data_IF_218601891676
#
_entry.id   IF_218601891676
#
_cell.length_a   1.000
_cell.length_b   1.000
_cell.length_c   1.000
_cell.angle_alpha   90.00
_cell.angle_beta   90.00
_cell.angle_gamma   90.00
#
_symmetry.space_group_name_H-M   'P 1'
#
loop_
_entity.id
_entity.type
_entity.pdbx_description
1 polymer ?
#
# COMPACT_ATOMS: atom_id res chain seq x y z
N UNK A 1 -16.04 -14.09 -15.30
CA UNK A 1 -14.83 -13.26 -15.37
C UNK A 1 -15.15 -12.06 -14.43
N UNK A 2 -14.35 -11.70 -13.34
CA UNK A 2 -14.35 -10.86 -12.49
C UNK A 2 -13.24 -10.09 -12.89
N UNK A 3 -12.77 -8.73 -13.12
CA UNK A 3 -11.89 -8.28 -13.12
C UNK A 3 -11.05 -8.23 -11.40
N UNK A 4 -10.02 -8.19 -11.22
CA UNK A 4 -9.58 -8.11 -9.93
C UNK A 4 -9.18 -6.13 -10.14
N UNK A 5 -9.69 -5.78 -9.16
CA UNK A 5 -9.40 -4.41 -9.14
C UNK A 5 -7.93 -3.98 -8.66
N UNK A 6 -6.92 -4.00 -9.59
CA UNK A 6 -5.49 -3.76 -9.09
C UNK A 6 -5.22 -2.58 -8.22
N UNK A 7 -5.02 -2.44 -7.16
CA UNK A 7 -4.63 -1.64 -6.24
C UNK A 7 -2.96 -1.38 -6.86
N UNK A 8 -2.65 -0.31 -8.13
CA UNK A 8 -1.67 -0.11 -8.63
C UNK A 8 -0.49 -1.06 -8.31
N UNK A 9 -0.16 -1.95 -9.29
CA UNK A 9 1.38 -2.57 -9.92
C UNK A 9 1.98 -1.17 -10.10
N UNK A 10 2.03 -0.33 -9.47
CA UNK A 10 3.09 0.85 -9.50
C UNK A 10 4.22 0.70 -8.01
N UNK A 11 5.25 1.62 -8.74
CA UNK A 11 6.60 1.11 -8.28
C UNK A 11 6.17 2.76 -7.00
N UNK A 12 6.28 1.96 -5.97
CA UNK A 12 6.65 3.03 -4.90
C UNK A 12 7.42 3.89 -4.37
N UNK A 13 7.35 5.00 -4.81
CA UNK A 13 8.50 6.30 -4.42
C UNK A 13 8.11 6.59 -3.35
N UNK A 14 9.42 6.63 -2.69
CA UNK A 14 9.58 6.50 -0.98
C UNK A 14 10.87 7.57 -1.13
N UNK A 15 10.75 8.88 -0.60
CA UNK A 15 11.18 9.51 -0.26
C UNK A 15 11.19 9.67 1.44
N UNK A 16 12.59 8.83 1.76
CA UNK A 16 12.95 8.67 2.77
C UNK A 16 13.29 9.84 3.36
N UNK A 17 12.30 10.74 4.18
CA UNK A 17 12.59 11.96 5.12
C UNK A 17 12.49 11.85 6.33
N UNK A 18 13.50 12.46 7.22
CA UNK A 18 13.69 12.40 8.61
C UNK A 18 12.70 12.28 9.58
N UNK A 19 11.20 12.75 8.94
CA UNK A 19 9.81 12.36 9.50
C UNK A 19 9.35 11.21 9.44
N UNK A 20 9.76 10.06 8.56
CA UNK A 20 9.03 9.23 8.31
C UNK A 20 7.80 9.50 7.45
N UNK A 21 7.28 8.30 6.69
CA UNK A 21 6.71 8.01 5.93
C UNK A 21 5.26 7.40 6.30
N UNK A 22 4.01 7.79 5.80
CA UNK A 22 2.88 7.93 5.93
C UNK A 22 2.01 7.12 4.42
N UNK A 23 1.27 6.10 4.20
CA UNK A 23 0.94 5.77 3.41
C UNK A 23 -0.39 5.23 3.47
N UNK A 24 -1.61 5.30 2.70
CA UNK A 24 -2.64 5.10 2.78
C UNK A 24 -3.00 4.12 1.43
N UNK A 25 -3.57 3.03 1.64
CA UNK A 25 -4.39 1.94 0.72
C UNK A 25 -5.57 1.76 1.49
N UNK A 26 -6.55 1.82 0.20
CA UNK A 26 -7.88 0.89 0.04
C UNK A 26 -8.02 -0.01 -0.32
N UNK A 27 -8.68 -1.03 0.07
CA UNK A 27 -8.83 -2.67 -0.39
C UNK A 27 -10.42 -2.14 -0.52
N UNK A 28 -10.93 -2.38 -1.70
CA UNK A 28 -12.37 -2.64 -1.91
C UNK A 28 -12.70 -2.86 -3.12
N UNK A 29 -13.69 -2.81 -3.87
CA UNK A 29 -14.08 -3.41 -4.94
C UNK A 29 -15.21 -1.92 -5.45
N UNK A 30 -15.50 -2.06 -6.63
CA UNK A 30 -16.36 -1.07 -7.66
C UNK A 30 -17.89 -2.29 -7.60
N UNK A 31 -18.62 -1.72 -7.22
CA UNK A 31 -20.11 -2.34 -7.93
C UNK A 31 -20.30 -2.74 -8.54
N UNK A 32 -19.42 -1.65 -10.26
CA UNK A 32 -19.87 -1.34 -11.61
C UNK A 32 -18.39 -2.10 -12.39
N UNK A 33 -18.06 -2.48 -13.55
CA UNK A 33 -17.04 -2.73 -14.42
C UNK A 33 -16.29 -1.42 -14.85
N UNK A 34 -14.87 -1.11 -14.12
CA UNK A 34 -14.19 0.30 -13.90
C UNK A 34 -12.34 -0.18 -14.75
N UNK A 35 -12.49 1.18 -15.24
CA UNK A 35 -11.26 1.08 -15.77
C UNK A 35 -10.77 1.97 -15.52
N UNK A 36 -8.85 2.64 -15.85
CA UNK A 36 -8.16 3.90 -15.64
C UNK A 36 -8.27 4.80 -16.80
N UNK A 37 -8.87 5.51 -17.26
CA UNK A 37 -8.76 6.34 -18.62
C UNK A 37 -8.18 8.00 -17.77
N UNK A 38 -6.89 8.31 -18.43
CA UNK A 38 -6.34 9.65 -18.17
C UNK A 38 -6.34 9.62 -16.54
N UNK A 39 -6.18 8.55 -15.59
CA UNK A 39 -5.99 9.62 -14.49
C UNK A 39 -7.11 9.11 -13.63
N UNK A 40 -8.11 8.82 -13.95
CA UNK A 40 -9.81 8.81 -13.81
C UNK A 40 -10.06 7.49 -13.90
N UNK A 41 -11.21 7.03 -12.97
CA UNK A 41 -12.01 6.36 -12.63
C UNK A 41 -12.96 6.06 -13.32
N UNK A 42 -13.13 5.48 -14.11
CA UNK A 42 -14.43 5.32 -15.30
C UNK A 42 -15.56 4.15 -15.25
N UNK A 43 -16.63 4.49 -15.60
CA UNK A 43 -17.88 2.83 -15.70
C UNK A 43 -16.78 2.54 -17.39
N UNK A 44 -16.68 1.24 -17.20
CA UNK A 44 -15.99 0.59 -18.65
C UNK A 44 -16.92 0.65 -19.70
N UNK A 45 -18.07 0.68 -19.61
CA UNK A 45 -19.18 0.41 -20.70
C UNK A 45 -19.25 1.90 -21.26
N UNK A 46 -19.71 2.92 -20.22
CA UNK A 46 -20.22 4.07 -20.27
C UNK A 46 -18.84 5.29 -20.70
N UNK A 47 -17.98 5.11 -19.87
CA UNK A 47 -17.14 6.20 -19.98
C UNK A 47 -17.58 7.54 -18.78
N UNK A 48 -18.27 6.86 -17.80
CA UNK A 48 -18.57 7.69 -17.35
C UNK A 48 -17.94 7.99 -15.70
N UNK A 49 -17.07 8.98 -15.31
CA UNK A 49 -16.76 8.98 -13.96
C UNK A 49 -17.40 8.44 -12.57
N UNK A 50 -16.93 7.10 -12.20
CA UNK A 50 -17.19 6.66 -11.04
C UNK A 50 -17.29 7.26 -9.84
N UNK A 51 -18.65 7.43 -9.03
CA UNK A 51 -18.79 8.00 -8.17
C UNK A 51 -17.51 7.57 -6.60
N UNK A 52 -17.46 8.27 -5.95
CA UNK A 52 -16.78 7.59 -4.62
C UNK A 52 -17.61 6.61 -3.78
N UNK A 53 -18.79 7.04 -4.07
CA UNK A 53 -19.51 6.28 -3.29
C UNK A 53 -19.84 4.88 -4.15
N UNK A 54 -19.57 4.84 -4.84
CA UNK A 54 -20.04 2.92 -5.52
C UNK A 54 -18.69 2.51 -5.23
N UNK A 55 -17.55 2.57 -4.30
CA UNK A 55 -16.65 1.92 -4.11
C UNK A 55 -16.99 1.35 -2.62
N UNK A 56 -17.10 0.34 -2.72
CA UNK A 56 -17.41 -1.21 -1.76
C UNK A 56 -16.18 -1.23 -0.94
N UNK A 57 -16.10 -1.00 0.51
CA UNK A 57 -14.89 -1.23 0.97
C UNK A 57 -14.79 -2.55 1.41
N UNK A 58 -13.21 -3.30 1.15
CA UNK A 58 -13.33 -4.43 2.31
C UNK A 58 -13.47 -4.34 3.26
N UNK A 59 -14.07 -5.67 4.16
CA UNK A 59 -14.27 -5.37 5.44
C UNK A 59 -12.79 -5.88 6.25
N UNK A 60 -12.08 -5.15 7.17
CA UNK A 60 -10.80 -5.64 7.57
C UNK A 60 -10.88 -6.38 8.94
N UNK A 61 -11.74 -6.15 9.28
CA UNK A 61 -12.11 -6.64 10.86
C UNK A 61 -11.87 -8.00 11.03
N UNK A 62 -10.63 -8.17 11.74
CA UNK A 62 -10.21 -9.45 12.45
C UNK A 62 -9.23 -9.99 11.63
N UNK A 63 -8.76 -9.53 11.11
CA UNK A 63 -7.54 -9.56 10.05
C UNK A 63 -6.27 -8.62 10.79
N UNK A 64 -5.66 -9.61 9.76
CA UNK A 64 -3.78 -8.88 10.22
C UNK A 64 -2.87 -8.72 9.06
N UNK A 65 -1.89 -8.00 8.66
CA UNK A 65 -1.13 -7.81 8.03
C UNK A 65 0.43 -8.00 7.81
N UNK A 66 1.46 -8.02 7.66
CA UNK A 66 2.52 -8.32 7.68
C UNK A 66 2.77 -7.29 5.92
N UNK A 67 3.74 -6.69 5.93
CA UNK A 67 4.82 -6.52 5.20
C UNK A 67 6.30 -6.89 5.28
N UNK A 68 6.78 -7.13 4.11
CA UNK A 68 8.09 -7.28 4.46
C UNK A 68 9.02 -6.70 3.02
N UNK A 69 9.80 -5.71 3.27
CA UNK A 69 11.21 -4.76 2.64
C UNK A 69 12.15 -5.66 2.57
N UNK A 70 12.38 -5.99 1.29
CA UNK A 70 13.74 -7.06 0.91
C UNK A 70 14.51 -6.52 -0.01
N UNK A 71 16.01 -7.04 0.01
CA UNK A 71 17.12 -6.73 -1.10
C UNK A 71 16.43 -7.25 -2.37
N UNK A 72 15.42 -8.31 -2.56
CA UNK A 72 15.28 -8.51 -3.89
C UNK A 72 14.07 -9.76 -3.56
N UNK A 73 13.42 -10.14 -4.47
CA UNK A 73 12.61 -11.11 -4.43
C UNK A 73 13.06 -12.19 -3.61
N UNK A 74 12.36 -12.60 -2.22
CA UNK A 74 13.50 -13.72 -1.29
C UNK A 74 15.06 -13.33 -1.24
N UNK A 75 14.82 -12.08 -1.29
CA UNK A 75 16.92 -11.54 -0.81
C UNK A 75 16.54 -11.05 0.98
N UNK A 76 17.63 -10.24 1.31
CA UNK A 76 17.68 -10.08 2.51
C UNK A 76 16.54 -9.27 3.22
N UNK A 77 16.35 -9.79 4.15
CA UNK A 77 15.16 -8.75 4.78
C UNK A 77 15.74 -7.36 5.23
N UNK A 78 15.25 -6.35 4.99
CA UNK A 78 15.34 -4.99 5.83
C UNK A 78 14.49 -4.33 6.37
N UNK A 79 13.15 -4.47 6.69
CA UNK A 79 12.02 -3.99 7.47
C UNK A 79 11.09 -4.83 7.20
N UNK A 80 10.55 -5.07 8.42
CA UNK A 80 8.59 -5.82 8.68
C UNK A 80 8.11 -5.16 9.14
N UNK A 81 7.13 -4.79 8.77
CA UNK A 81 6.01 -4.01 9.08
C UNK A 81 4.61 -5.14 9.99
N UNK A 82 4.56 -4.70 10.82
CA UNK A 82 3.26 -5.85 11.27
C UNK A 82 1.88 -4.87 11.59
N UNK A 83 0.92 -5.37 12.37
CA UNK A 83 -0.30 -4.60 12.97
C UNK A 83 0.09 -3.89 13.88
N UNK A 84 0.26 -3.47 14.29
CA UNK A 84 0.47 -2.05 16.08
C UNK A 84 1.96 -2.03 15.39
N UNK A 85 2.57 -2.44 14.57
CA UNK A 85 3.87 -2.08 14.10
C UNK A 85 4.01 -1.46 12.75
N UNK A 86 3.88 0.02 12.21
CA UNK A 86 4.18 0.26 10.76
C UNK A 86 2.63 0.06 10.49
N UNK A 87 1.73 -0.97 11.29
CA UNK A 87 0.89 -1.21 9.80
C UNK A 87 -0.67 -0.48 11.02
N UNK A 88 -1.77 0.06 10.14
CA UNK A 88 -2.72 0.08 11.13
C UNK A 88 -4.12 -0.40 9.97
N UNK A 89 -5.01 -1.39 10.36
CA UNK A 89 -5.68 -1.95 9.25
C UNK A 89 -7.53 -1.27 10.14
N UNK A 90 -8.06 -0.91 9.08
CA UNK A 90 -9.68 -0.79 9.29
C UNK A 90 -9.33 0.82 10.02
N UNK A 91 -8.57 2.08 10.10
CA UNK A 91 -8.91 2.93 10.61
C UNK A 91 -10.22 4.02 9.98
N UNK A 92 -10.13 3.49 8.79
CA UNK A 92 -11.09 3.73 7.49
C UNK A 92 -11.70 2.50 7.24
N UNK A 93 -13.14 2.64 6.86
CA UNK A 93 -13.48 1.08 6.11
C UNK A 93 -12.58 0.91 4.89
N UNK A 94 -12.08 -0.77 4.68
CA UNK A 94 -11.08 -1.11 3.53
C UNK A 94 -9.79 -0.64 3.72
N UNK A 95 -9.37 0.78 4.69
CA UNK A 95 -7.98 1.19 4.29
C UNK A 95 -6.90 0.61 5.24
N UNK A 96 -5.76 0.54 4.59
CA UNK A 96 -4.41 0.19 5.04
C UNK A 96 -3.65 0.86 5.38
N UNK A 97 -2.98 1.19 6.60
CA UNK A 97 -2.23 2.63 6.44
C UNK A 97 -0.45 1.94 6.84
N UNK A 98 0.21 2.60 6.35
CA UNK A 98 1.39 2.17 6.62
C UNK A 98 2.35 3.14 6.67
N UNK A 99 3.02 3.01 8.02
CA UNK A 99 3.85 3.96 8.61
C UNK A 99 5.42 3.66 8.40
N UNK A 100 6.51 3.80 8.25
CA UNK A 100 8.10 3.97 8.46
C UNK A 100 8.18 4.41 9.30
N UNK A 101 8.14 4.46 10.71
CA UNK A 101 8.75 5.30 11.42
C UNK A 101 10.08 6.32 11.15
N UNK A 102 10.33 7.55 12.13
CA UNK A 102 11.37 8.36 11.54
C UNK A 102 12.92 7.16 12.28
N UNK A 103 13.04 6.78 13.33
CA UNK A 103 13.71 5.59 13.64
C UNK A 103 14.19 4.47 12.35
N UNK A 104 13.33 4.21 11.65
CA UNK A 104 13.43 3.33 10.86
C UNK A 104 13.93 3.73 9.66
N UNK A 105 12.94 5.05 9.17
CA UNK A 105 13.63 5.54 7.98
C UNK A 105 15.28 6.13 8.09
N UNK A 106 15.91 6.71 9.22
CA UNK A 106 17.02 6.87 9.57
C UNK A 106 17.44 5.84 9.20
N UNK A 107 17.28 4.86 9.73
CA UNK A 107 18.48 3.69 9.95
C UNK A 107 18.39 2.81 8.46
N UNK A 108 17.86 3.54 7.07
CA UNK A 108 17.62 2.89 5.70
C UNK A 108 19.04 3.39 5.40
N UNK A 109 19.77 2.16 5.00
CA UNK A 109 21.49 2.71 4.11
C UNK A 109 21.56 2.16 2.53
N UNK A 110 19.88 2.02 1.96
CA UNK A 110 19.75 1.42 0.54
C UNK A 110 18.98 2.22 -0.15
N UNK A 111 19.42 1.85 -1.29
CA UNK A 111 18.59 2.97 -2.39
C UNK A 111 17.35 2.30 -3.21
N UNK A 112 17.45 1.14 -3.23
CA UNK A 112 16.57 0.18 -4.17
C UNK A 112 16.59 -1.27 -3.28
N UNK A 113 14.60 -1.19 -3.15
CA UNK A 113 14.33 -2.67 -2.42
C UNK A 113 13.14 -3.33 -2.99
N UNK A 114 12.70 -4.30 -2.80
CA UNK A 114 11.67 -5.06 -2.73
C UNK A 114 10.53 -4.85 -1.72
N UNK A 115 9.00 -4.84 -2.23
CA UNK A 115 8.27 -5.11 -0.77
C UNK A 115 6.81 -5.84 -1.41
N UNK A 116 6.19 -6.60 -0.50
CA UNK A 116 5.48 -7.52 -0.13
C UNK A 116 4.38 -7.34 0.68
N UNK A 117 3.34 -6.80 0.94
CA UNK A 117 2.21 -6.17 1.32
C UNK A 117 1.81 -7.86 1.45
N UNK A 118 1.07 -8.93 2.62
CA UNK A 118 0.74 -9.87 2.76
C UNK A 118 -1.03 -9.52 3.98
N UNK A 119 -2.60 -9.60 3.54
CA UNK A 119 -2.99 -9.76 4.74
C UNK A 119 -3.36 -11.02 4.70
N UNK A 120 -3.76 -11.68 6.28
CA UNK A 120 -4.22 -12.64 6.65
C UNK A 120 -5.67 -12.56 7.24
N UNK A 121 -6.51 -13.21 6.13
CA UNK A 121 -8.24 -12.50 6.21
C UNK A 121 -8.49 -13.19 7.63
N UNK A 122 -9.78 -12.58 8.25
CA UNK A 122 -10.40 -13.76 9.35
C UNK A 122 -10.42 -14.71 9.48
N UNK A 123 -10.95 -15.42 8.09
CA UNK A 123 -11.04 -16.88 7.57
C UNK A 123 -9.37 -17.44 7.26
N UNK A 124 -8.86 -16.62 7.66
CA UNK A 124 -6.88 -17.30 7.98
C UNK A 124 -6.40 -17.54 6.94
N UNK A 125 -6.87 -17.22 5.62
CA UNK A 125 -6.58 -17.50 4.26
C UNK A 125 -5.51 -15.53 3.72
N UNK A 126 -4.43 -16.21 3.36
CA UNK A 126 -3.66 -15.16 3.41
C UNK A 126 -3.45 -14.61 1.66
N UNK A 127 -3.75 -13.05 1.43
CA UNK A 127 -3.63 -12.81 0.57
C UNK A 127 -2.54 -11.71 0.48
N UNK A 128 -2.05 -12.15 -1.12
CA UNK A 128 -0.67 -11.36 -1.43
C UNK A 128 -1.61 -9.74 -1.81
N UNK A 129 -1.82 -8.78 -1.41
CA UNK A 129 -2.33 -7.01 -1.76
C UNK A 129 -1.74 -6.26 -2.45
N UNK A 130 -0.20 -6.20 -1.92
CA UNK A 130 0.51 -5.43 -3.15
C UNK A 130 1.78 -6.37 -2.81
N UNK A 131 2.75 -6.01 -4.29
CA UNK A 131 3.88 -6.03 -4.09
C UNK A 131 4.46 -5.04 -5.12
N UNK A 132 5.85 -5.04 -5.25
CA UNK A 132 6.50 -4.19 -6.16
C UNK A 132 7.51 -3.73 -5.69
N UNK A 133 8.46 -2.63 -6.77
CA UNK A 133 10.01 -2.03 -6.69
C UNK A 133 9.72 -1.06 -5.39
N UNK A 134 10.89 -0.59 -4.58
CA UNK A 134 10.65 0.09 -3.67
C UNK A 134 12.12 0.89 -4.12
N UNK A 135 11.96 2.14 -4.41
CA UNK A 135 13.14 3.07 -4.26
C UNK A 135 13.24 4.12 -3.02
N UNK A 136 14.34 4.55 -3.07
CA UNK A 136 14.54 5.26 -1.07
C UNK A 136 15.11 6.35 -1.98
N UNK A 137 14.80 7.73 -2.43
CA UNK A 137 15.29 8.98 -2.58
C UNK A 137 15.69 9.30 -1.44
N UNK A 138 17.65 9.75 -0.80
CA UNK A 138 17.48 10.52 0.50
C UNK A 138 17.41 12.02 -0.09
N UNK A 139 15.95 12.31 0.70
CA UNK A 139 15.24 13.32 0.78
C UNK A 139 16.16 14.73 1.43
N UNK A 140 17.26 16.06 0.76
CA UNK A 140 17.22 16.60 1.82
C UNK A 140 16.91 16.86 3.14
N UNK A 141 17.36 16.94 4.52
CA UNK A 141 17.28 17.54 5.71
C UNK A 141 16.73 19.41 5.16
N UNK A 142 15.31 19.03 5.51
CA UNK A 142 14.98 20.62 5.01
C UNK A 142 14.87 21.12 6.81
N UNK A 143 16.12 21.42 7.47
CA UNK A 143 15.92 22.61 8.13
C UNK A 143 15.20 23.54 8.02
N UNK A 144 13.71 23.62 8.26
CA UNK A 144 13.01 25.09 9.11
C UNK A 144 13.54 26.05 9.41
N UNK A 145 13.44 27.34 9.35
CA UNK A 145 13.90 28.28 9.96
C UNK A 145 12.70 28.47 11.28
#
# INVERSE_FOLDING_TARGET
>A
MQQTIMIGGGAIWVIAKPEGMRKRLRLGSYACPVELRNGAIVHAETGLPVPRSAFVPTDLTGSDAAMEIRSAPGGTLYLRLTVGNGLTLGAVPGAIDIVVSPADAAAISWSKAVFGLVVRGADGINRRVLQGDLSVDAGIVQVLP
#
